data_IF_098960373500
#
_entry.id   IF_098960373500
#
_cell.length_a   1.000
_cell.length_b   1.000
_cell.length_c   1.000
_cell.angle_alpha   90.00
_cell.angle_beta   90.00
_cell.angle_gamma   90.00
#
_symmetry.space_group_name_H-M   'P 1'
#
loop_
_entity.id
_entity.type
_entity.pdbx_description
1 polymer ?
#
# COMPACT_ATOMS: atom_id res chain seq x y z
N UNK A 1 44.36 -21.13 -19.54
CA UNK A 1 44.19 -20.18 -18.55
C UNK A 1 44.25 -18.84 -19.05
N UNK A 2 43.40 -17.90 -19.75
CA UNK A 2 43.79 -16.72 -19.81
C UNK A 2 42.65 -15.84 -18.75
N UNK A 3 43.80 -14.70 -18.38
CA UNK A 3 43.57 -13.70 -17.90
C UNK A 3 42.81 -12.63 -18.39
N UNK A 4 41.70 -12.52 -18.22
CA UNK A 4 40.60 -11.53 -19.27
C UNK A 4 40.70 -10.59 -17.92
N UNK A 5 41.64 -9.16 -18.95
CA UNK A 5 41.59 -7.92 -18.41
C UNK A 5 40.56 -7.68 -17.30
N UNK A 6 41.33 -7.01 -15.89
CA UNK A 6 40.18 -6.73 -15.17
C UNK A 6 39.72 -5.35 -15.67
N UNK A 7 39.87 -4.47 -16.40
CA UNK A 7 40.04 -2.89 -16.98
C UNK A 7 38.09 -2.67 -17.22
N UNK A 8 37.57 -1.84 -17.13
CA UNK A 8 36.69 -1.39 -17.23
C UNK A 8 36.54 -0.94 -18.25
N UNK A 9 35.40 -1.33 -19.48
CA UNK A 9 35.10 -1.21 -20.59
C UNK A 9 35.07 0.20 -20.79
N UNK A 10 34.86 0.48 -21.96
CA UNK A 10 34.20 2.11 -22.43
C UNK A 10 32.86 2.24 -22.13
N UNK A 11 32.29 1.18 -21.86
CA UNK A 11 30.82 1.65 -21.85
C UNK A 11 30.23 1.70 -20.18
N UNK A 12 31.02 0.39 -19.46
CA UNK A 12 30.95 0.74 -18.11
C UNK A 12 31.54 2.03 -17.24
N UNK A 13 32.98 2.45 -17.86
CA UNK A 13 33.27 4.16 -17.58
C UNK A 13 31.57 5.37 -18.09
N UNK A 14 31.46 5.27 -19.21
CA UNK A 14 30.42 5.83 -19.98
C UNK A 14 28.56 6.38 -18.83
N UNK A 15 28.71 4.69 -18.12
CA UNK A 15 27.94 4.36 -17.35
C UNK A 15 27.71 4.87 -16.05
N UNK A 16 29.02 4.68 -15.43
CA UNK A 16 29.25 5.06 -14.30
C UNK A 16 29.50 6.94 -13.95
N UNK A 17 29.85 7.87 -15.51
CA UNK A 17 29.81 8.69 -15.47
C UNK A 17 28.42 9.62 -16.08
N UNK A 18 27.66 8.76 -16.31
CA UNK A 18 26.31 9.57 -16.54
C UNK A 18 25.18 9.22 -15.65
N UNK A 19 25.71 8.43 -14.39
CA UNK A 19 25.27 7.95 -13.43
C UNK A 19 25.40 9.23 -12.40
N UNK A 20 26.71 9.30 -12.17
CA UNK A 20 27.22 10.24 -11.42
C UNK A 20 26.81 11.50 -11.57
N UNK A 21 26.76 11.99 -12.94
CA UNK A 21 26.31 13.25 -13.34
C UNK A 21 24.73 13.53 -13.23
N UNK A 22 23.79 12.26 -13.33
CA UNK A 22 22.52 12.43 -13.00
C UNK A 22 22.09 12.68 -11.51
N UNK A 23 23.15 11.84 -10.26
CA UNK A 23 23.16 12.03 -9.03
C UNK A 23 23.44 13.26 -8.38
N UNK A 24 24.48 13.90 -8.95
CA UNK A 24 24.92 15.47 -8.84
C UNK A 24 23.76 16.59 -9.34
N UNK A 25 23.42 16.70 -10.39
CA UNK A 25 21.99 16.78 -10.59
C UNK A 25 21.17 16.93 -9.41
N UNK A 26 20.70 15.73 -9.19
CA UNK A 26 19.52 15.43 -8.30
C UNK A 26 20.10 15.91 -6.70
N UNK A 27 21.12 16.26 -6.54
CA UNK A 27 21.73 16.09 -5.42
C UNK A 27 21.47 18.20 -5.25
N UNK A 28 21.95 18.87 -6.54
CA UNK A 28 22.13 20.60 -6.72
C UNK A 28 20.64 20.98 -7.02
N UNK A 29 19.90 20.03 -7.32
CA UNK A 29 18.21 20.76 -7.21
C UNK A 29 17.65 20.21 -6.19
N UNK A 30 18.19 19.54 -5.20
CA UNK A 30 17.64 19.57 -3.69
C UNK A 30 18.33 20.91 -2.83
N UNK A 31 19.72 21.23 -2.94
CA UNK A 31 20.10 22.13 -2.04
C UNK A 31 19.64 23.20 -2.29
N UNK A 32 19.53 23.36 -4.13
CA UNK A 32 18.23 25.01 -4.52
C UNK A 32 17.05 24.53 -3.99
N UNK A 33 16.46 24.18 -4.02
CA UNK A 33 15.65 24.02 -3.41
C UNK A 33 15.14 24.36 -2.15
N UNK A 34 16.08 23.50 -1.16
CA UNK A 34 16.51 24.14 0.34
C UNK A 34 17.14 25.01 0.72
N UNK A 35 17.83 25.84 -0.42
CA UNK A 35 18.52 27.39 -0.21
C UNK A 35 17.51 28.33 -0.90
N UNK A 36 16.22 27.88 -1.69
CA UNK A 36 15.60 29.41 -1.82
C UNK A 36 14.38 29.36 -0.91
N UNK A 37 14.01 28.04 0.19
CA UNK A 37 13.00 28.08 1.32
C UNK A 37 13.30 29.07 2.00
N UNK A 38 15.15 28.88 2.58
CA UNK A 38 15.59 29.97 3.26
C UNK A 38 15.46 31.20 3.40
N UNK A 39 15.65 31.39 1.98
CA UNK A 39 15.39 33.22 1.79
C UNK A 39 14.05 33.53 1.92
N UNK A 40 12.86 33.12 1.45
CA UNK A 40 11.41 33.22 1.68
C UNK A 40 11.46 33.57 3.17
N UNK A 41 11.85 32.72 4.34
CA UNK A 41 10.98 32.56 5.17
C UNK A 41 12.10 33.99 5.94
N UNK A 42 12.80 34.04 5.56
CA UNK A 42 13.52 35.41 6.25
C UNK A 42 13.17 37.09 5.67
N UNK A 43 13.02 36.76 4.36
CA UNK A 43 11.93 38.00 3.64
C UNK A 43 10.75 38.11 4.78
N UNK A 44 9.88 36.77 5.23
CA UNK A 44 8.98 37.51 5.85
C UNK A 44 8.81 37.28 7.56
N UNK A 45 10.27 37.18 7.66
CA UNK A 45 10.07 37.23 8.92
C UNK A 45 10.67 38.89 9.11
N UNK A 46 11.27 39.57 8.41
CA UNK A 46 11.30 40.99 8.25
C UNK A 46 10.62 42.06 8.02
N UNK A 47 9.12 41.32 7.24
CA UNK A 47 7.92 41.76 7.01
C UNK A 47 7.37 41.95 8.07
N UNK A 48 6.80 41.02 9.33
CA UNK A 48 6.60 41.05 10.67
C UNK A 48 6.53 41.91 11.40
N UNK A 49 8.09 42.63 11.77
CA UNK A 49 8.24 43.37 12.39
C UNK A 49 7.88 45.21 12.10
N UNK A 50 7.39 45.49 11.01
CA UNK A 50 7.12 46.89 11.01
C UNK A 50 5.36 47.09 10.53
N UNK A 51 4.84 46.78 11.42
CA UNK A 51 3.67 47.84 11.54
C UNK A 51 2.76 47.79 12.64
N UNK A 52 2.71 48.53 13.34
CA UNK A 52 1.24 49.09 14.22
C UNK A 52 0.36 49.65 13.88
N UNK A 53 -0.67 50.23 14.18
CA UNK A 53 -1.80 50.67 14.47
C UNK A 53 -2.48 51.13 13.39
N UNK A 54 -3.92 51.14 13.44
CA UNK A 54 -5.06 51.35 12.95
C UNK A 54 -5.59 50.63 11.46
N UNK A 55 -7.12 51.02 11.94
CA UNK A 55 -8.22 51.41 11.28
C UNK A 55 -9.07 50.25 10.46
N UNK A 56 -10.23 49.90 10.37
CA UNK A 56 -11.52 48.74 10.32
C UNK A 56 -11.64 48.80 8.69
N UNK A 57 -11.82 48.04 8.24
CA UNK A 57 -12.89 47.51 7.17
C UNK A 57 -12.56 46.03 6.17
N UNK A 58 -13.87 45.19 6.27
CA UNK A 58 -14.49 44.81 5.70
C UNK A 58 -13.63 43.77 4.28
N UNK A 59 -14.38 42.82 4.01
CA UNK A 59 -14.25 41.28 2.91
C UNK A 59 -12.75 41.02 2.33
N UNK A 60 -12.99 39.68 2.13
CA UNK A 60 -11.99 39.05 1.93
C UNK A 60 -12.07 37.53 2.30
N UNK A 61 -12.56 37.20 1.74
CA UNK A 61 -12.53 35.59 2.07
C UNK A 61 -11.40 34.91 1.57
N UNK A 62 -10.57 33.92 1.99
CA UNK A 62 -9.69 33.16 1.15
C UNK A 62 -9.55 32.09 2.38
N UNK A 63 -9.48 30.36 1.66
CA UNK A 63 -8.99 29.48 2.30
C UNK A 63 -7.83 29.46 3.10
N UNK A 64 -8.12 28.99 4.36
CA UNK A 64 -7.19 28.89 5.60
C UNK A 64 -6.35 27.46 5.41
N UNK A 65 -7.33 26.57 4.14
CA UNK A 65 -6.84 25.32 4.60
C UNK A 65 -5.37 24.77 4.17
N UNK A 66 -4.64 25.46 2.85
CA UNK A 66 -3.54 25.65 2.52
C UNK A 66 -2.40 25.11 3.75
N UNK A 67 -2.36 25.62 4.42
CA UNK A 67 -1.55 25.64 5.87
C UNK A 67 -1.11 24.96 7.22
N UNK A 68 -1.78 23.63 6.42
CA UNK A 68 -1.80 22.65 7.20
C UNK A 68 -0.58 21.32 7.59
N UNK A 69 0.26 21.59 6.19
CA UNK A 69 1.59 20.59 6.26
C UNK A 69 2.87 21.13 6.47
N UNK A 70 3.07 21.16 7.91
CA UNK A 70 4.80 22.17 8.42
C UNK A 70 5.11 20.63 8.25
N UNK A 71 6.28 20.24 7.48
CA UNK A 71 6.94 18.87 7.31
C UNK A 71 8.27 18.89 8.01
N UNK A 72 7.60 18.59 9.63
CA UNK A 72 8.78 18.76 10.34
C UNK A 72 9.81 17.74 10.15
N UNK A 73 10.93 17.94 9.17
CA UNK A 73 11.91 17.10 8.57
C UNK A 73 12.43 16.39 9.41
N UNK A 74 12.98 15.42 9.90
CA UNK A 74 13.69 14.48 10.29
C UNK A 74 14.76 15.02 10.92
N UNK A 75 15.66 15.76 11.94
CA UNK A 75 17.02 16.05 12.06
C UNK A 75 17.46 14.45 12.52
N UNK A 76 18.66 14.34 11.19
CA UNK A 76 19.61 12.56 11.42
C UNK A 76 20.12 12.94 13.14
N UNK A 77 19.67 12.77 14.68
CA UNK A 77 21.04 12.38 15.64
C UNK A 77 21.62 11.38 14.81
N UNK A 78 23.09 11.91 14.98
CA UNK A 78 24.12 11.31 14.82
C UNK A 78 24.39 9.96 15.32
N UNK A 79 24.98 8.81 14.42
CA UNK A 79 25.20 7.40 15.54
C UNK A 79 26.32 7.82 16.22
N UNK A 80 26.68 7.60 17.32
CA UNK A 80 27.75 7.25 17.94
C UNK A 80 28.06 5.65 17.28
N UNK A 81 29.27 5.48 16.90
CA UNK A 81 30.30 4.36 17.51
C UNK A 81 29.70 3.34 17.78
N UNK A 82 29.89 2.23 16.86
CA UNK A 82 30.20 0.88 17.14
C UNK A 82 29.45 -0.19 17.48
N UNK A 83 28.46 -0.97 16.19
CA UNK A 83 28.74 -2.59 16.27
C UNK A 83 27.92 -3.09 15.07
N UNK A 84 28.81 -3.79 14.40
CA UNK A 84 28.76 -4.74 13.36
C UNK A 84 27.64 -5.55 14.04
N UNK A 85 25.96 -5.48 13.06
CA UNK A 85 25.06 -6.62 13.39
C UNK A 85 25.39 -6.96 11.56
N UNK A 86 25.18 -8.49 11.73
CA UNK A 86 25.28 -9.65 10.81
C UNK A 86 23.88 -9.26 9.85
N UNK A 87 24.28 -8.92 8.16
CA UNK A 87 23.18 -8.51 7.59
C UNK A 87 22.14 -10.32 7.72
N UNK A 88 20.98 -10.16 8.16
CA UNK A 88 19.78 -11.17 7.97
C UNK A 88 19.44 -11.23 6.85
N UNK A 89 19.91 -13.07 6.60
CA UNK A 89 19.71 -13.58 5.27
C UNK A 89 18.32 -13.61 4.74
N UNK A 90 17.29 -13.10 4.00
CA UNK A 90 15.82 -13.15 3.87
C UNK A 90 16.16 -14.79 3.30
N UNK A 91 15.50 -15.31 4.30
CA UNK A 91 14.77 -16.98 3.81
C UNK A 91 13.51 -16.80 3.33
N UNK A 92 13.92 -17.25 2.12
CA UNK A 92 12.54 -17.31 1.01
C UNK A 92 12.30 -18.90 0.46
N UNK A 93 11.57 -18.93 2.13
CA UNK A 93 11.24 -20.84 1.84
C UNK A 93 9.86 -20.52 1.20
N UNK A 94 9.87 -20.06 -0.18
CA UNK A 94 8.39 -19.91 -0.93
C UNK A 94 8.53 -21.45 -0.89
N UNK A 95 7.61 -22.09 -0.95
CA UNK A 95 7.00 -23.56 -1.13
C UNK A 95 6.68 -23.36 -3.02
N UNK A 96 7.06 -24.50 -3.85
CA UNK A 96 6.42 -24.25 -5.25
C UNK A 96 4.96 -24.55 -4.67
N UNK A 97 4.05 -23.75 -4.64
CA UNK A 97 2.71 -24.13 -4.57
C UNK A 97 1.73 -24.16 -6.07
N UNK A 98 1.24 -24.85 -6.10
CA UNK A 98 0.62 -25.72 -7.19
C UNK A 98 -0.21 -24.33 -8.26
N UNK A 99 -0.29 -25.16 -9.58
CA UNK A 99 -1.15 -24.55 -11.25
C UNK A 99 -1.64 -23.02 -10.36
N UNK A 100 -1.33 -21.84 -10.50
CA UNK A 100 -2.78 -21.01 -9.99
C UNK A 100 -2.77 -20.94 -11.63
N UNK A 101 -2.84 -21.25 -13.41
CA UNK A 101 -3.88 -21.93 -14.04
C UNK A 101 -5.78 -22.01 -13.50
N UNK A 102 -6.23 -20.73 -12.68
CA UNK A 102 -7.43 -21.16 -12.94
C UNK A 102 -7.91 -20.54 -14.40
N UNK A 103 -8.58 -21.90 -15.00
CA UNK A 103 -8.93 -21.46 -16.61
C UNK A 103 -9.40 -20.39 -16.42
N UNK A 104 -9.52 -19.78 -17.44
CA UNK A 104 -10.21 -18.08 -17.67
C UNK A 104 -11.82 -18.39 -18.21
N UNK A 105 -12.35 -19.23 -17.76
CA UNK A 105 -13.79 -19.16 -17.92
C UNK A 105 -14.55 -18.01 -16.91
N UNK A 106 -13.67 -16.90 -16.60
CA UNK A 106 -14.73 -15.67 -16.01
C UNK A 106 -15.44 -15.01 -16.63
N UNK A 107 -15.87 -15.84 -17.41
CA UNK A 107 -17.36 -15.00 -18.62
C UNK A 107 -18.21 -15.75 -18.58
N UNK A 108 -18.49 -16.45 -17.72
CA UNK A 108 -19.56 -16.77 -17.27
C UNK A 108 -20.21 -16.68 -15.70
N UNK A 109 -21.48 -15.86 -15.96
CA UNK A 109 -22.29 -15.14 -15.16
C UNK A 109 -22.93 -15.98 -13.97
N UNK A 110 -22.43 -17.36 -13.62
CA UNK A 110 -22.70 -18.48 -13.10
C UNK A 110 -21.33 -18.55 -11.89
N UNK A 111 -20.67 -17.91 -11.75
CA UNK A 111 -19.52 -17.85 -10.73
C UNK A 111 -19.56 -17.27 -9.34
N UNK A 112 -20.78 -16.05 -9.40
CA UNK A 112 -21.26 -14.98 -9.07
C UNK A 112 -21.38 -15.35 -7.30
N UNK A 113 -22.15 -16.94 -7.02
CA UNK A 113 -22.07 -17.14 -5.59
C UNK A 113 -21.32 -17.94 -5.18
N UNK A 114 -20.88 -18.25 -4.14
CA UNK A 114 -20.08 -20.00 -3.70
C UNK A 114 -21.00 -19.99 -2.28
N UNK A 115 -21.61 -21.02 -2.55
CA UNK A 115 -22.31 -21.71 -1.43
C UNK A 115 -22.00 -23.12 -0.80
N UNK A 116 -22.35 -23.16 0.23
CA UNK A 116 -21.78 -24.19 1.13
C UNK A 116 -22.86 -25.16 1.90
N UNK A 117 -22.40 -26.40 2.16
CA UNK A 117 -23.14 -27.13 2.90
C UNK A 117 -22.52 -28.10 3.71
N UNK A 118 -22.95 -28.94 4.95
CA UNK A 118 -22.47 -29.56 5.88
C UNK A 118 -21.85 -28.80 6.94
N UNK A 119 -21.76 -27.60 6.94
CA UNK A 119 -20.86 -26.72 7.72
C UNK A 119 -19.35 -26.22 7.18
N UNK A 120 -19.05 -26.68 5.97
CA UNK A 120 -17.54 -26.81 5.34
C UNK A 120 -17.41 -25.80 4.16
N UNK A 121 -17.44 -24.79 5.14
CA UNK A 121 -16.85 -23.32 4.72
C UNK A 121 -15.47 -23.30 4.10
N UNK A 122 -15.48 -23.00 2.26
CA UNK A 122 -14.36 -22.82 2.33
C UNK A 122 -12.94 -22.23 3.10
N UNK A 123 -12.23 -22.75 2.99
CA UNK A 123 -11.09 -22.51 3.83
C UNK A 123 -9.99 -20.83 3.30
N UNK A 124 -9.61 -19.96 3.74
CA UNK A 124 -8.92 -19.11 3.43
C UNK A 124 -7.44 -19.62 3.60
N UNK A 125 -6.56 -19.50 2.18
CA UNK A 125 -5.22 -19.97 2.08
C UNK A 125 -4.12 -18.71 2.16
N UNK A 126 -2.86 -18.54 3.30
CA UNK A 126 -2.50 -17.35 3.42
C UNK A 126 -1.45 -18.03 1.96
N UNK A 127 -1.25 -17.31 0.41
CA UNK A 127 -0.46 -17.44 -0.14
C UNK A 127 1.14 -17.28 -0.35
N UNK A 128 1.72 -15.96 0.29
CA UNK A 128 2.51 -15.33 1.06
C UNK A 128 2.31 -14.49 1.82
N UNK A 129 3.37 -14.35 2.98
CA UNK A 129 3.19 -13.00 3.90
C UNK A 129 4.65 -12.57 4.15
N UNK A 130 4.47 -11.06 4.39
CA UNK A 130 5.54 -10.30 4.86
C UNK A 130 4.48 -9.41 5.32
N UNK A 131 5.36 -8.54 7.29
CA UNK A 131 4.53 -7.56 7.20
C UNK A 131 4.33 -6.76 6.59
N UNK A 132 2.98 -6.18 6.62
CA UNK A 132 2.37 -5.08 5.94
C UNK A 132 2.01 -5.23 4.23
N UNK A 133 2.26 -7.02 4.18
CA UNK A 133 2.02 -7.56 2.82
C UNK A 133 1.42 -8.72 2.99
N UNK A 134 0.31 -9.23 2.94
CA UNK A 134 -0.22 -10.52 2.66
C UNK A 134 -0.81 -10.61 1.56
N UNK A 135 -0.64 -11.76 0.78
CA UNK A 135 -1.61 -12.15 0.05
C UNK A 135 -2.83 -13.68 0.29
N UNK A 136 -3.40 -13.51 0.03
CA UNK A 136 -4.37 -14.34 0.53
C UNK A 136 -5.37 -15.13 -0.90
N UNK A 137 -5.96 -16.46 -0.72
CA UNK A 137 -6.78 -17.01 -1.51
C UNK A 137 -8.02 -17.20 -0.52
N UNK A 138 -9.38 -17.13 -0.89
CA UNK A 138 -10.64 -17.09 -0.76
C UNK A 138 -10.50 -16.09 0.72
N UNK A 139 -10.56 -14.53 1.17
CA UNK A 139 -11.01 -13.66 1.83
C UNK A 139 -12.31 -13.62 1.85
N UNK A 140 -12.89 -13.47 3.22
CA UNK A 140 -14.15 -13.26 3.78
C UNK A 140 -14.87 -12.18 3.90
N UNK A 141 -15.70 -11.10 3.63
CA UNK A 141 -15.89 -9.86 4.50
C UNK A 141 -17.79 -9.81 4.68
N UNK A 142 -17.53 -9.46 6.10
CA UNK A 142 -19.00 -8.99 6.67
C UNK A 142 -19.02 -8.06 7.56
N UNK A 143 -19.93 -7.22 7.61
CA UNK A 143 -20.05 -5.70 8.20
C UNK A 143 -18.82 -4.90 8.28
N UNK A 144 -18.28 -5.05 6.97
CA UNK A 144 -16.73 -4.04 7.22
C UNK A 144 -15.37 -4.72 7.63
N UNK A 145 -15.91 -6.18 8.34
CA UNK A 145 -15.39 -6.84 8.90
C UNK A 145 -14.12 -8.05 8.15
N UNK A 146 -12.69 -7.66 8.04
CA UNK A 146 -12.34 -9.36 7.34
C UNK A 146 -11.84 -10.70 7.82
N UNK A 147 -12.42 -11.39 7.72
CA UNK A 147 -12.81 -13.09 7.69
C UNK A 147 -11.61 -14.13 7.64
N UNK A 148 -10.54 -14.37 7.92
CA UNK A 148 -9.81 -15.37 7.63
C UNK A 148 -10.09 -16.87 8.02
N UNK A 149 -10.80 -17.36 7.28
CA UNK A 149 -11.40 -18.90 7.72
C UNK A 149 -10.42 -20.12 7.24
N UNK A 150 -9.39 -20.52 8.95
CA UNK A 150 -8.86 -21.87 8.50
C UNK A 150 -8.65 -22.53 9.85
N UNK A 151 -8.19 -23.83 9.65
CA UNK A 151 -8.74 -25.09 10.75
C UNK A 151 -8.09 -24.79 12.06
N UNK A 152 -6.59 -24.25 12.14
CA UNK A 152 -6.02 -23.54 13.22
C UNK A 152 -5.59 -22.03 13.27
N UNK A 153 -6.70 -21.34 14.13
CA UNK A 153 -6.12 -19.88 13.51
C UNK A 153 -5.16 -19.42 14.24
N UNK A 154 -4.21 -20.37 14.89
CA UNK A 154 -2.70 -19.99 15.36
C UNK A 154 -1.72 -20.04 14.53
N UNK A 155 -1.95 -20.91 13.12
CA UNK A 155 -1.49 -20.96 11.86
C UNK A 155 -1.34 -19.54 11.17
N UNK A 156 -2.07 -18.43 11.29
CA UNK A 156 -2.01 -17.45 10.50
C UNK A 156 -1.36 -16.73 10.84
N UNK A 157 -0.78 -15.91 9.82
CA UNK A 157 0.11 -14.36 10.77
C UNK A 157 -0.86 -14.06 11.57
N UNK A 158 0.05 -13.05 12.61
CA UNK A 158 -0.77 -12.51 14.01
C UNK A 158 -1.60 -11.25 12.99
N UNK A 159 -2.65 -10.44 13.16
CA UNK A 159 -3.32 -9.39 12.60
C UNK A 159 -2.78 -8.35 11.93
N UNK A 160 -1.80 -7.70 13.26
CA UNK A 160 -1.34 -6.67 13.59
C UNK A 160 -0.02 -6.43 12.71
N UNK A 161 0.37 -7.69 11.45
CA UNK A 161 1.10 -7.70 10.76
C UNK A 161 0.58 -7.48 9.31
N UNK A 162 -0.86 -8.16 9.20
CA UNK A 162 -1.77 -7.81 7.65
C UNK A 162 -2.78 -7.20 7.28
N UNK A 163 -2.88 -6.44 8.55
CA UNK A 163 -3.52 -4.90 8.74
C UNK A 163 -3.86 -3.74 9.54
N UNK A 164 -4.04 -2.82 8.99
CA UNK A 164 -4.33 -2.15 10.28
C UNK A 164 -5.76 -1.08 10.60
N UNK A 165 -5.94 -0.14 11.71
CA UNK A 165 -7.41 0.40 11.98
C UNK A 165 -7.36 1.35 10.68
N UNK A 166 -6.62 1.90 10.06
CA UNK A 166 -6.86 2.88 9.05
C UNK A 166 -6.70 4.29 9.90
N UNK A 167 -6.74 4.16 11.40
CA UNK A 167 -6.21 5.94 11.57
C UNK A 167 -5.36 6.05 11.03
N UNK A 168 -5.01 7.66 11.20
CA UNK A 168 -3.70 8.31 10.57
C UNK A 168 -2.88 8.40 11.64
N UNK A 169 -1.53 8.50 10.96
CA UNK A 169 -0.17 8.35 11.61
C UNK A 169 -0.22 9.54 12.28
N UNK A 170 -0.12 9.02 13.53
CA UNK A 170 0.42 10.27 14.58
C UNK A 170 1.08 9.70 15.42
N UNK A 171 2.14 10.19 15.94
CA UNK A 171 2.99 9.97 16.71
C UNK A 171 3.30 9.73 18.49
N UNK A 172 2.05 10.22 18.97
CA UNK A 172 2.16 10.28 20.52
C UNK A 172 1.24 8.63 20.92
N UNK A 173 1.73 8.30 21.98
CA UNK A 173 1.67 6.82 22.09
C UNK A 173 0.01 6.65 22.08
N UNK A 174 -0.78 7.11 22.31
CA UNK A 174 -2.39 7.46 22.50
C UNK A 174 -3.03 7.00 21.05
N UNK A 175 -2.40 7.61 20.16
CA UNK A 175 -2.61 8.03 18.68
C UNK A 175 -2.01 6.40 17.99
N UNK A 176 -0.61 6.06 18.59
CA UNK A 176 -0.05 4.87 17.94
C UNK A 176 -1.30 3.64 18.15
N UNK A 177 -1.41 3.48 19.54
CA UNK A 177 -1.75 2.79 20.36
C UNK A 177 -3.89 2.38 19.17
N UNK A 178 -4.30 3.42 19.01
CA UNK A 178 -5.49 3.71 17.96
C UNK A 178 -5.01 2.83 16.55
N UNK A 179 -4.34 2.74 16.40
CA UNK A 179 -3.38 1.67 14.67
C UNK A 179 -3.80 0.25 14.63
N UNK A 180 -3.69 0.40 16.54
CA UNK A 180 -4.12 -1.54 16.45
C UNK A 180 -5.58 -2.06 16.13
N UNK A 181 -4.90 -3.21 14.87
CA UNK A 181 -6.77 -3.58 14.92
C UNK A 181 -7.27 -4.19 15.42
N UNK A 182 -8.28 -3.98 15.82
CA UNK A 182 -9.33 -4.89 16.89
C UNK A 182 -10.15 -5.85 15.84
N UNK A 183 -10.70 -7.00 15.84
CA UNK A 183 -11.78 -7.75 16.01
C UNK A 183 -13.03 -7.09 14.91
N UNK A 184 -12.92 -5.51 14.92
CA UNK A 184 -13.64 -4.79 14.30
C UNK A 184 -13.33 -4.87 12.55
N UNK A 185 -12.06 -5.12 12.51
CA UNK A 185 -11.00 -4.91 11.31
C UNK A 185 -10.97 -6.37 10.56
N UNK A 186 -10.22 -7.37 11.51
CA UNK A 186 -10.12 -8.72 10.65
C UNK A 186 -10.18 -9.58 11.76
N UNK A 187 -10.94 -10.51 11.74
CA UNK A 187 -11.03 -11.89 12.72
C UNK A 187 -10.51 -13.30 11.49
N UNK A 188 -9.38 -14.20 12.86
CA UNK A 188 -9.15 -15.24 12.47
C UNK A 188 -9.96 -16.54 12.96
N UNK A 189 -10.79 -16.69 12.45
CA UNK A 189 -11.47 -18.02 12.62
C UNK A 189 -11.56 -18.90 11.57
N UNK A 190 -12.20 -20.52 12.89
CA UNK A 190 -12.21 -21.57 11.99
C UNK A 190 -13.46 -22.03 11.00
N UNK A 191 -13.61 -22.82 10.28
CA UNK A 191 -14.59 -23.45 9.26
C UNK A 191 -16.15 -23.63 9.93
N UNK A 192 -15.64 -24.27 11.32
CA UNK A 192 -17.00 -24.08 12.35
C UNK A 192 -17.62 -23.14 12.77
N UNK A 193 -17.15 -21.90 13.03
CA UNK A 193 -17.41 -20.20 13.48
C UNK A 193 -17.88 -19.71 12.07
N UNK A 194 -17.08 -19.90 11.08
CA UNK A 194 -17.60 -19.69 9.66
C UNK A 194 -18.68 -20.21 9.63
N UNK A 195 -19.16 -21.39 9.81
CA UNK A 195 -19.95 -21.91 9.72
C UNK A 195 -21.43 -21.23 10.27
N UNK A 196 -21.28 -21.26 11.54
CA UNK A 196 -22.04 -20.45 12.21
C UNK A 196 -22.32 -19.21 11.98
N UNK A 197 -21.74 -18.04 11.10
CA UNK A 197 -21.42 -16.93 11.51
C UNK A 197 -22.40 -16.67 9.85
N UNK A 198 -21.63 -16.76 8.54
CA UNK A 198 -22.13 -16.86 7.42
C UNK A 198 -23.15 -18.15 6.97
N UNK A 199 -23.65 -19.12 7.95
CA UNK A 199 -25.11 -19.91 7.28
C UNK A 199 -25.72 -20.14 8.71
N UNK A 200 -26.79 -20.76 8.11
CA UNK A 200 -28.00 -20.96 8.67
C UNK A 200 -27.91 -22.65 8.83
N UNK A 201 -28.00 -23.59 9.87
CA UNK A 201 -28.10 -24.58 9.98
C UNK A 201 -26.94 -25.85 8.87
N UNK A 202 -25.68 -24.89 8.88
CA UNK A 202 -24.92 -25.70 8.20
C UNK A 202 -24.66 -25.79 6.51
N UNK A 203 -25.83 -24.77 6.06
CA UNK A 203 -25.75 -24.40 5.04
C UNK A 203 -25.36 -22.39 4.76
N UNK A 204 -24.67 -21.84 4.00
CA UNK A 204 -24.22 -21.00 3.48
C UNK A 204 -24.18 -20.17 2.22
N UNK A 205 -24.08 -19.13 1.71
CA UNK A 205 -24.08 -18.69 0.57
C UNK A 205 -22.75 -17.07 0.80
N UNK A 206 -21.83 -16.87 0.05
CA UNK A 206 -21.38 -15.57 -0.26
C UNK A 206 -21.22 -15.21 -1.43
N UNK A 207 -21.40 -13.69 -1.47
CA UNK A 207 -21.03 -13.41 -3.14
C UNK A 207 -19.72 -13.17 -3.32
N UNK A 208 -18.69 -13.65 -4.43
CA UNK A 208 -18.19 -14.10 -5.02
C UNK A 208 -17.47 -12.73 -5.68
N UNK A 209 -16.37 -12.22 -5.22
CA UNK A 209 -15.44 -10.83 -5.87
C UNK A 209 -14.57 -11.24 -6.65
N UNK A 210 -15.04 -12.06 -7.51
CA UNK A 210 -13.89 -12.45 -8.77
C UNK A 210 -12.81 -11.37 -8.70
N UNK A 211 -11.48 -12.03 -9.26
CA UNK A 211 -10.22 -11.43 -9.34
C UNK A 211 -9.85 -10.85 -8.86
N UNK A 212 -8.35 -10.55 -8.97
CA UNK A 212 -7.65 -10.29 -7.85
C UNK A 212 -8.24 -9.19 -7.70
N UNK A 213 -7.84 -9.03 -6.16
CA UNK A 213 -8.14 -7.54 -5.37
C UNK A 213 -7.18 -7.16 -5.17
N UNK A 214 -7.06 -5.49 -4.80
CA UNK A 214 -5.74 -5.11 -4.42
C UNK A 214 -6.53 -4.41 -2.91
N UNK A 215 -6.34 -4.99 -1.83
CA UNK A 215 -6.85 -4.69 -0.46
C UNK A 215 -6.52 -3.34 0.30
N UNK A 216 -6.57 -1.92 0.07
CA UNK A 216 -5.61 -1.25 0.95
C UNK A 216 -6.43 -0.22 2.31
N UNK A 217 -5.66 -0.57 3.58
CA UNK A 217 -6.08 -0.04 4.76
C UNK A 217 -5.41 1.24 5.02
N UNK A 218 -5.00 2.12 4.18
CA UNK A 218 -4.47 3.34 3.98
C UNK A 218 -5.03 4.36 4.56
N UNK A 219 -5.25 5.30 5.49
CA UNK A 219 -5.99 6.26 6.03
C UNK A 219 -5.56 7.39 4.49
N UNK A 220 -6.91 8.70 4.43
CA UNK A 220 -6.57 9.65 3.71
C UNK A 220 -5.44 10.23 3.73
N UNK A 221 -4.75 10.24 4.77
CA UNK A 221 -3.46 11.16 4.92
C UNK A 221 -2.67 11.30 4.15
N UNK A 222 -2.26 9.88 3.84
CA UNK A 222 -1.10 9.64 2.91
C UNK A 222 -1.56 9.67 0.89
N UNK A 223 -2.65 8.77 1.29
CA UNK A 223 -3.20 8.40 -0.14
C UNK A 223 -3.59 9.74 -1.23
N UNK A 224 -3.65 10.79 -0.40
CA UNK A 224 -3.51 12.00 -1.97
C UNK A 224 -2.11 12.67 -2.00
N UNK A 225 -1.03 11.78 -1.99
CA UNK A 225 0.06 12.29 -1.94
C UNK A 225 0.96 11.36 -3.01
N UNK A 226 0.85 11.26 -4.41
CA UNK A 226 1.15 10.77 -5.59
C UNK A 226 2.83 9.71 -5.19
N UNK A 227 3.45 10.47 -4.34
CA UNK A 227 4.44 9.77 -4.35
C UNK A 227 3.85 8.45 -2.92
N UNK A 228 3.37 8.87 -2.43
CA UNK A 228 2.88 7.38 -1.09
C UNK A 228 2.06 6.52 -1.79
N UNK A 229 1.01 7.04 -2.74
CA UNK A 229 0.09 6.19 -4.14
C UNK A 229 1.33 5.29 -4.80
N UNK A 230 1.74 6.09 -5.66
CA UNK A 230 2.57 5.29 -7.14
C UNK A 230 3.73 5.04 -6.74
N UNK A 231 4.69 5.63 -5.76
CA UNK A 231 5.69 4.57 -5.58
C UNK A 231 6.04 3.87 -4.31
N UNK A 232 5.42 3.80 -3.38
CA UNK A 232 5.06 3.45 -2.26
C UNK A 232 3.83 2.13 -2.10
N UNK A 233 2.86 2.41 -2.39
CA UNK A 233 1.63 1.65 -2.40
C UNK A 233 1.41 0.68 -3.35
N UNK A 234 1.26 1.16 -4.60
CA UNK A 234 0.87 0.40 -6.20
C UNK A 234 1.74 -0.22 -6.60
N UNK A 235 3.56 0.41 -6.70
CA UNK A 235 4.69 -0.59 -6.33
C UNK A 235 4.80 -1.81 -5.50
N UNK A 236 4.04 -1.51 -4.31
CA UNK A 236 4.51 -2.09 -2.90
C UNK A 236 3.94 -3.68 -3.56
N UNK A 237 2.57 -3.31 -3.87
CA UNK A 237 1.20 -4.38 -4.16
C UNK A 237 1.31 -5.05 -5.92
N UNK A 238 2.05 -4.10 -6.29
CA UNK A 238 2.65 -4.91 -7.83
C UNK A 238 3.57 -6.04 -7.42
N UNK A 239 4.77 -5.25 -6.49
CA UNK A 239 5.99 -6.72 -6.37
C UNK A 239 5.21 -7.58 -5.79
N UNK A 240 4.85 -7.35 -4.61
CA UNK A 240 3.97 -8.43 -3.78
C UNK A 240 3.60 -9.39 -4.36
N UNK A 241 2.22 -9.24 -5.55
CA UNK A 241 1.44 -10.07 -5.98
C UNK A 241 2.40 -10.98 -7.15
N UNK A 242 3.10 -10.15 -7.77
CA UNK A 242 3.99 -9.96 -8.83
C UNK A 242 5.37 -11.70 -8.72
N UNK A 243 5.26 -11.57 -7.08
CA UNK A 243 6.12 -12.56 -6.94
C UNK A 243 5.49 -13.96 -6.63
N UNK A 244 4.39 -13.90 -6.94
CA UNK A 244 3.71 -15.18 -7.28
C UNK A 244 3.93 -15.88 -8.17
N UNK A 245 4.78 -15.37 -9.25
CA UNK A 245 5.08 -15.78 -10.86
C UNK A 245 6.69 -15.82 -10.27
N UNK A 246 7.88 -16.74 -10.34
CA UNK A 246 8.70 -17.07 -9.92
C UNK A 246 9.36 -16.69 -11.77
N UNK A 247 8.60 -17.12 -12.73
CA UNK A 247 9.04 -17.47 -14.43
C UNK A 247 8.64 -16.05 -14.92
N UNK A 248 8.02 -14.45 -14.64
CA UNK A 248 8.45 -13.52 -15.01
C UNK A 248 9.01 -13.05 -16.20
N UNK A 249 9.41 -13.35 -17.40
CA UNK A 249 9.71 -12.75 -18.49
C UNK A 249 11.32 -11.56 -17.97
N UNK A 250 11.85 -11.12 -18.51
CA UNK A 250 12.57 -9.43 -18.83
C UNK A 250 11.47 -8.65 -19.30
N UNK A 251 10.64 -9.18 -20.53
CA UNK A 251 9.72 -8.00 -20.61
C UNK A 251 8.83 -8.25 -20.03
N UNK A 252 8.32 -8.68 -18.21
CA UNK A 252 7.40 -8.24 -18.03
C UNK A 252 6.07 -9.40 -17.74
N UNK A 253 6.31 -10.25 -19.36
CA UNK A 253 4.98 -11.59 -18.83
C UNK A 253 5.21 -12.39 -18.17
N UNK A 254 3.93 -12.57 -17.66
CA UNK A 254 3.42 -13.12 -16.49
C UNK A 254 2.22 -13.60 -16.46
N UNK A 255 1.70 -14.85 -15.86
CA UNK A 255 1.12 -15.36 -16.01
C UNK A 255 -0.34 -15.24 -15.22
N UNK A 256 -0.08 -14.25 -14.04
CA UNK A 256 -1.23 -13.59 -13.32
C UNK A 256 -1.89 -12.73 -13.84
N UNK A 257 -3.33 -12.74 -13.44
CA UNK A 257 -4.03 -11.60 -14.12
C UNK A 257 -3.59 -10.33 -13.56
N UNK A 258 -3.98 -9.48 -14.23
CA UNK A 258 -3.88 -7.65 -13.77
C UNK A 258 -5.21 -7.73 -12.93
N UNK A 259 -5.02 -7.02 -11.28
CA UNK A 259 -6.10 -6.41 -10.05
C UNK A 259 -7.01 -6.03 -11.70
N UNK A 260 -8.35 -7.35 -10.94
CA UNK A 260 -9.63 -6.40 -11.69
C UNK A 260 -10.35 -4.93 -11.01
N UNK A 261 -9.49 -4.86 -9.77
CA UNK A 261 -9.94 -3.69 -8.61
C UNK A 261 -8.85 -3.15 -7.71
N UNK A 262 -8.95 -2.07 -6.77
CA UNK A 262 -8.15 -1.53 -5.76
C UNK A 262 -9.63 -1.28 -5.26
N UNK A 263 -9.72 -1.75 -3.81
CA UNK A 263 -10.48 -1.59 -2.83
C UNK A 263 -9.58 -0.67 -1.59
N UNK A 264 -9.92 0.60 -1.13
CA UNK A 264 -9.52 1.46 -0.23
C UNK A 264 -10.88 1.40 0.68
N UNK A 265 -10.54 0.63 2.04
CA UNK A 265 -11.53 0.46 2.71
C UNK A 265 -11.64 1.80 4.33
N UNK A 266 -10.62 2.58 3.85
CA UNK A 266 -10.61 4.08 4.95
C UNK A 266 -10.31 5.33 3.99
N UNK A 267 -10.29 5.32 2.83
CA UNK A 267 -10.39 6.52 1.89
C UNK A 267 -11.40 6.52 0.98
N UNK A 268 -11.94 7.57 1.71
CA UNK A 268 -13.09 7.95 1.13
C UNK A 268 -12.60 8.38 -0.59
N UNK A 269 -13.58 8.52 -1.96
CA UNK A 269 -13.46 8.42 -2.92
C UNK A 269 -13.11 10.32 -3.21
N UNK A 270 -13.13 11.40 -2.86
CA UNK A 270 -13.51 12.84 -2.34
C UNK A 270 -11.97 12.56 -2.21
N UNK A 271 -11.47 11.87 -1.74
CA UNK A 271 -9.97 11.81 -0.92
C UNK A 271 -8.61 10.90 -1.64
N UNK A 272 -8.98 10.63 -3.05
CA UNK A 272 -7.87 9.48 -3.55
C UNK A 272 -7.33 10.41 -4.43
N UNK A 273 -7.77 11.29 -5.27
CA UNK A 273 -7.59 12.21 -6.35
C UNK A 273 -6.13 13.13 -6.04
N UNK A 274 -4.59 12.99 -5.92
CA UNK A 274 -3.74 13.88 -5.85
C UNK A 274 -4.04 14.94 -7.08
N UNK A 275 -2.84 16.19 -5.66
CA UNK A 275 -3.66 17.72 -6.46
C UNK A 275 -2.16 17.29 -8.12
N UNK A 276 -1.59 16.53 -8.31
CA UNK A 276 -1.07 16.51 -9.60
C UNK A 276 -1.77 15.91 -10.28
N UNK A 277 -2.93 15.01 -10.12
CA UNK A 277 -3.78 14.31 -10.67
C UNK A 277 -2.68 12.77 -11.19
N UNK A 278 -1.59 12.04 -10.57
CA UNK A 278 -1.16 11.54 -10.74
C UNK A 278 -1.23 9.87 -10.67
N UNK A 279 -2.15 9.97 -9.42
CA UNK A 279 -2.90 8.47 -8.56
C UNK A 279 -3.77 8.21 -9.73
N UNK A 280 -4.97 8.60 -10.30
CA UNK A 280 -5.61 7.98 -11.12
C UNK A 280 -5.03 7.65 -12.65
N UNK A 281 -3.63 8.42 -13.14
CA UNK A 281 -3.01 8.49 -14.58
C UNK A 281 -2.16 7.00 -13.97
N UNK A 282 -1.30 6.75 -12.94
CA UNK A 282 -0.52 6.05 -13.07
C UNK A 282 -1.28 4.52 -13.23
N UNK A 283 -1.83 4.85 -12.10
CA UNK A 283 -3.13 3.77 -11.83
C UNK A 283 -3.56 3.18 -13.07
N UNK A 284 -4.16 3.93 -14.30
CA UNK A 284 -4.79 3.38 -15.13
C UNK A 284 -3.84 2.85 -16.04
N UNK A 285 -2.45 3.72 -16.42
CA UNK A 285 -1.14 3.58 -17.36
C UNK A 285 -1.12 2.25 -17.15
N UNK A 286 -0.94 1.70 -15.70
CA UNK A 286 -0.38 0.28 -15.18
C UNK A 286 -1.66 -0.76 -15.46
N UNK A 287 -2.82 -0.66 -15.03
CA UNK A 287 -4.00 -1.67 -15.39
C UNK A 287 -5.01 -0.63 -15.97
N UNK A 288 -5.39 -0.82 -16.76
CA UNK A 288 -6.23 0.11 -17.49
C UNK A 288 -7.76 -0.52 -17.22
N UNK A 289 -7.99 -1.34 -16.65
CA UNK A 289 -9.02 -2.46 -16.78
C UNK A 289 -9.56 -2.48 -14.84
N UNK A 290 -8.58 -1.56 -14.35
CA UNK A 290 -8.70 -1.95 -12.70
C UNK A 290 -9.86 -0.79 -12.30
N UNK A 291 -11.14 -1.44 -11.62
CA UNK A 291 -11.94 -0.84 -10.86
C UNK A 291 -11.29 0.00 -9.84
N UNK A 292 -11.66 1.14 -9.30
CA UNK A 292 -11.46 1.33 -8.22
C UNK A 292 -12.50 1.47 -7.08
N UNK A 293 -12.49 1.20 -5.93
CA UNK A 293 -13.64 1.14 -4.91
C UNK A 293 -13.25 1.70 -3.54
N UNK A 294 -13.85 2.58 -3.13
CA UNK A 294 -13.43 3.38 -1.89
C UNK A 294 -14.40 2.84 -0.31
N UNK A 295 -14.12 3.56 0.56
CA UNK A 295 -14.54 3.91 1.97
C UNK A 295 -16.15 3.57 1.72
N UNK A 296 -16.78 4.68 0.81
CA UNK A 296 -18.21 4.18 0.94
C UNK A 296 -18.50 2.64 -0.03
N UNK A 297 -18.09 2.23 -0.81
CA UNK A 297 -17.97 0.80 -1.30
C UNK A 297 -18.03 -0.17 -0.56
N UNK A 298 -17.03 0.13 -0.05
CA UNK A 298 -16.80 -0.68 1.14
C UNK A 298 -17.96 -0.69 2.32
N UNK A 299 -18.39 0.30 2.83
CA UNK A 299 -19.64 0.48 4.02
C UNK A 299 -21.18 0.07 3.35
N UNK A 300 -20.90 0.05 2.12
CA UNK A 300 -22.27 -0.83 1.30
C UNK A 300 -22.37 -2.53 1.27
N UNK A 301 -21.23 -2.93 1.75
CA UNK A 301 -21.01 -4.01 1.49
C UNK A 301 -21.21 -4.97 2.99
#
# INVERSE_FOLDING_TARGET
MDRRSLAPTRREVALVCCLSAIFILIIQLDITSNSWSYAKSSATALRNRIQLSEGSSILGGHDKEDSLYDYDFYEPESPASGSRRPHREFSSHVKPHGDLSHVTADNVVDNAEVTWSDGQVPETTVVAHAPGWTVFDKLYMLNGTVYVVVPDPSSAPNRRMMTSSGYEVWNPPDEVAKREPTDKHMRIITPKEASDLFGESGTGTATHLQGVTFLVNDPPQFIQHYYHFSAELLFGLWRTYSSLDPLITPTGKTKLPAPRRMMFTHTPSSKWRDYAKLNQYVLHAAFPSCAVAFQEDWIDR
#
